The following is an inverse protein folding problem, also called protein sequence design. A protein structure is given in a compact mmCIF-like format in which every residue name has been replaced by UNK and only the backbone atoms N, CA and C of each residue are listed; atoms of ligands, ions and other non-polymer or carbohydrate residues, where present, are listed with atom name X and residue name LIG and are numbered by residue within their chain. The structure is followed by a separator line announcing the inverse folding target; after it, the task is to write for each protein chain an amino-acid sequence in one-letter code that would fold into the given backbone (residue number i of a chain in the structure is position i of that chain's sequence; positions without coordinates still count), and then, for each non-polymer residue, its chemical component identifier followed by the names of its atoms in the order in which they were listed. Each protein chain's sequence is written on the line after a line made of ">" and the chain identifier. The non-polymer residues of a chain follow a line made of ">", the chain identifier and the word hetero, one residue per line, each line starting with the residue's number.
data_IF_714833702812
#
_entry.id   IF_714833702812
#
_cell.length_a   1.000
_cell.length_b   1.000
_cell.length_c   1.000
_cell.angle_alpha   90.00
_cell.angle_beta   90.00
_cell.angle_gamma   90.00
#
_symmetry.space_group_name_H-M   'P 1'
#
loop_
_entity.id
_entity.type
_entity.pdbx_description
1 polymer ?
#
# COMPACT_ATOMS: atom_id res chain seq x y z
N UNK A 1 5.82 7.23 1.49
CA UNK A 1 5.08 6.78 0.28
C UNK A 1 5.94 5.73 -0.42
N UNK A 2 6.88 5.25 -0.38
CA UNK A 2 8.12 4.47 -1.37
C UNK A 2 8.84 3.95 -0.01
N UNK A 3 8.79 2.94 -0.28
CA UNK A 3 9.56 1.34 0.28
C UNK A 3 10.83 1.62 0.52
N UNK A 4 11.55 2.34 -0.42
CA UNK A 4 13.15 2.93 0.45
C UNK A 4 13.04 3.70 1.58
N UNK A 5 12.05 4.20 1.93
CA UNK A 5 11.63 5.13 3.35
C UNK A 5 11.12 4.31 4.38
N UNK A 6 10.91 2.91 4.53
CA UNK A 6 10.39 1.99 5.57
C UNK A 6 11.40 2.26 6.69
N UNK A 7 10.81 2.70 7.26
CA UNK A 7 11.33 2.62 8.93
C UNK A 7 10.48 1.75 10.21
N UNK A 8 11.15 1.32 10.85
CA UNK A 8 10.40 0.63 12.15
C UNK A 8 10.35 2.07 13.00
N UNK A 9 11.30 3.22 13.05
CA UNK A 9 10.82 4.41 13.72
C UNK A 9 11.39 4.53 15.03
N UNK A 10 12.70 3.24 14.93
CA UNK A 10 13.09 2.86 16.46
C UNK A 10 12.24 2.70 18.04
N UNK A 11 11.10 1.93 16.81
CA UNK A 11 10.44 1.06 18.13
C UNK A 11 8.86 1.83 18.11
N UNK A 12 9.28 3.45 18.32
CA UNK A 12 8.00 4.21 18.05
C UNK A 12 6.58 3.91 17.15
N UNK A 13 5.56 4.06 17.55
CA UNK A 13 4.21 4.00 16.81
C UNK A 13 3.61 2.08 16.63
N UNK A 14 4.47 1.42 17.33
CA UNK A 14 4.36 0.10 17.44
C UNK A 14 5.11 -0.19 15.73
N UNK A 15 6.27 0.21 15.95
CA UNK A 15 7.34 0.21 14.95
C UNK A 15 6.84 0.87 13.37
N UNK A 16 6.33 1.88 13.99
CA UNK A 16 5.87 2.53 12.63
C UNK A 16 4.98 2.49 11.55
N UNK A 17 3.70 1.68 12.24
CA UNK A 17 2.39 1.21 11.60
C UNK A 17 1.88 1.94 10.95
N UNK A 18 1.44 3.55 11.43
CA UNK A 18 0.89 4.64 10.73
C UNK A 18 1.72 5.39 10.13
N UNK A 19 3.04 5.26 10.19
CA UNK A 19 3.98 6.31 9.41
C UNK A 19 4.04 4.74 7.39
N UNK A 20 4.58 3.87 7.65
CA UNK A 20 4.48 2.81 6.64
C UNK A 20 3.09 2.87 6.38
N UNK A 21 2.09 2.95 6.77
CA UNK A 21 0.49 2.64 5.83
C UNK A 21 0.79 3.92 4.48
N UNK A 22 1.43 4.78 4.81
CA UNK A 22 1.50 5.53 3.64
C UNK A 22 2.01 4.68 2.52
N UNK A 23 2.87 4.02 2.42
CA UNK A 23 3.05 3.13 1.13
C UNK A 23 2.25 2.36 0.46
N UNK A 24 1.25 1.54 1.18
CA UNK A 24 0.17 1.27 0.86
C UNK A 24 -1.40 1.86 0.43
N UNK A 25 -1.06 2.76 1.50
CA UNK A 25 -2.27 4.31 0.85
C UNK A 25 -2.04 4.98 -0.58
N UNK A 26 -0.27 4.67 -0.73
CA UNK A 26 -0.11 5.02 -2.26
C UNK A 26 -0.02 3.97 -3.40
N UNK A 27 -0.12 2.89 -3.47
CA UNK A 27 -0.93 1.85 -4.55
C UNK A 27 -1.88 1.71 -4.26
N UNK A 28 -2.52 1.98 -3.16
CA UNK A 28 -4.41 1.92 -3.28
C UNK A 28 -4.62 3.36 -4.47
N UNK A 29 -4.09 4.66 -4.22
CA UNK A 29 -4.36 5.84 -4.84
C UNK A 29 -3.90 5.00 -6.47
N UNK A 30 -2.37 4.77 -6.79
CA UNK A 30 -2.40 4.43 -8.29
C UNK A 30 -2.99 3.37 -8.79
N UNK A 31 -3.37 2.43 -7.99
CA UNK A 31 -4.26 1.64 -8.48
C UNK A 31 -5.84 2.10 -9.02
N UNK A 32 -6.33 2.99 -8.34
CA UNK A 32 -7.71 3.76 -8.14
C UNK A 32 -7.38 4.89 -9.53
N UNK A 33 -6.52 5.74 -9.34
CA UNK A 33 -6.41 6.93 -10.27
C UNK A 33 -5.42 6.95 -11.79
N UNK A 34 -4.31 5.71 -11.08
CA UNK A 34 -3.30 5.72 -11.66
C UNK A 34 -2.40 6.95 -11.71
N UNK A 35 -1.27 7.26 -12.51
CA UNK A 35 -0.42 7.94 -12.35
C UNK A 35 1.24 7.80 -12.85
N UNK A 36 2.38 8.93 -12.54
CA UNK A 36 3.65 8.41 -12.45
C UNK A 36 4.32 9.03 -11.20
N UNK A 37 4.87 7.61 -10.74
CA UNK A 37 5.48 7.47 -9.31
C UNK A 37 6.96 7.18 -9.84
N UNK A 38 8.09 7.46 -8.94
CA UNK A 38 9.30 7.10 -9.38
C UNK A 38 9.68 6.64 -10.49
N UNK A 39 9.04 7.45 -11.59
CA UNK A 39 9.55 7.28 -13.15
C UNK A 39 8.58 5.48 -13.71
N UNK A 40 8.05 4.95 -12.83
CA UNK A 40 6.99 4.28 -13.24
C UNK A 40 5.32 4.92 -13.71
N UNK A 41 4.87 4.72 -14.48
CA UNK A 41 3.59 5.19 -14.81
C UNK A 41 2.53 3.75 -14.48
N UNK A 42 1.32 4.09 -13.73
CA UNK A 42 0.40 3.02 -13.83
C UNK A 42 -0.77 3.40 -14.46
N UNK A 43 -1.41 2.86 -14.95
CA UNK A 43 -2.65 2.89 -15.30
C UNK A 43 -4.25 2.71 -14.56
N UNK A 44 -4.29 3.74 -14.24
CA UNK A 44 -5.74 3.49 -13.30
C UNK A 44 -6.90 2.76 -13.78
N UNK A 45 -7.63 2.00 -12.92
CA UNK A 45 -8.79 1.17 -13.02
C UNK A 45 -9.76 1.65 -12.81
N UNK A 46 -10.10 2.32 -11.27
CA UNK A 46 -11.11 2.71 -10.98
C UNK A 46 -10.73 2.64 -9.66
N UNK A 47 -11.98 3.54 -8.77
CA UNK A 47 -12.20 3.19 -7.03
C UNK A 47 -12.75 1.84 -6.69
N UNK A 48 -13.67 1.13 -7.52
CA UNK A 48 -14.58 0.27 -7.45
C UNK A 48 -13.26 -0.65 -7.74
N UNK A 49 -13.29 -0.62 -8.51
CA UNK A 49 -11.86 -2.17 -8.79
C UNK A 49 -10.71 -2.22 -7.51
N UNK A 50 -10.05 -0.62 -7.26
CA UNK A 50 -9.60 -1.01 -6.56
C UNK A 50 -10.00 -1.48 -5.01
N UNK A 51 -10.97 -0.99 -4.46
CA UNK A 51 -11.76 -1.53 -3.49
C UNK A 51 -11.90 -3.24 -3.78
N UNK A 52 -12.46 -3.51 -5.03
CA UNK A 52 -12.46 -5.24 -4.85
C UNK A 52 -11.31 -5.83 -4.38
N UNK A 53 -10.35 -5.61 -5.02
CA UNK A 53 -9.08 -6.32 -5.11
C UNK A 53 -8.60 -6.17 -3.69
N UNK A 54 -8.91 -5.09 -3.00
CA UNK A 54 -7.94 -4.25 -1.64
C UNK A 54 -8.78 -5.43 -0.75
N UNK A 55 -9.98 -5.47 -0.69
CA UNK A 55 -10.80 -6.34 0.24
C UNK A 55 -10.54 -7.76 -0.42
N UNK A 56 -10.48 -8.41 -1.14
CA UNK A 56 -10.23 -9.91 -1.64
C UNK A 56 -9.11 -9.82 -1.04
N UNK A 57 -7.77 -9.31 -1.65
CA UNK A 57 -6.46 -9.73 -0.43
C UNK A 57 -6.76 -9.41 0.90
N UNK A 58 -7.42 -8.73 1.77
CA UNK A 58 -7.27 -8.29 2.86
C UNK A 58 -8.04 -9.90 3.72
N UNK A 59 -9.46 -10.21 2.91
CA UNK A 59 -10.03 -11.52 3.42
C UNK A 59 -9.57 -12.35 3.25
N UNK A 60 -8.99 -13.19 2.05
CA UNK A 60 -8.76 -14.16 1.41
C UNK A 60 -6.99 -14.49 1.41
N UNK A 61 -6.61 -13.62 1.27
CA UNK A 61 -5.04 -13.85 1.04
C UNK A 61 -4.01 -13.80 1.99
N UNK A 62 -4.50 -12.32 2.68
CA UNK A 62 -3.38 -12.25 3.76
C UNK A 62 -3.56 -12.95 5.03
N UNK A 63 -2.58 -13.13 5.64
CA UNK A 63 -2.82 -13.58 7.15
C UNK A 63 -2.27 -12.69 8.14
N UNK A 64 -2.10 -12.95 9.14
CA UNK A 64 -1.45 -12.41 10.43
C UNK A 64 0.07 -12.23 10.42
N UNK A 65 0.86 -12.79 9.58
CA UNK A 65 2.14 -12.86 9.12
C UNK A 65 2.79 -12.44 7.99
N UNK A 66 1.80 -11.80 7.44
CA UNK A 66 1.80 -10.97 6.10
C UNK A 66 2.48 -9.54 5.98
N UNK A 67 3.76 -9.47 4.91
CA UNK A 67 4.36 -8.38 4.82
C UNK A 67 4.17 -7.48 3.42
N UNK A 68 4.78 -6.70 3.39
CA UNK A 68 4.84 -5.93 1.52
C UNK A 68 5.01 -6.83 0.29
N UNK A 69 5.88 -8.02 0.64
CA UNK A 69 5.78 -8.85 -0.43
C UNK A 69 5.24 -9.82 0.11
#
# INVERSE_FOLDING_TARGET
>A
DDYSKYSNLNGEDNEGVHFNSSIINKVAYLIAQGGTHNGVTVNGIGEDKMFDIFYYANTDELNMTSNFT
#
